data_IF_190754344289
#
_entry.id   IF_190754344289
#
_cell.length_a   1.000
_cell.length_b   1.000
_cell.length_c   1.000
_cell.angle_alpha   90.00
_cell.angle_beta   90.00
_cell.angle_gamma   90.00
#
_symmetry.space_group_name_H-M   'P 1'
#
loop_
_entity.id
_entity.type
_entity.pdbx_description
1 polymer ?
#
# COMPACT_ATOMS: atom_id res chain seq x y z
N UNK A 1 -13.52 20.76 -27.57
CA UNK A 1 -13.82 20.47 -28.37
C UNK A 1 -12.27 19.84 -29.01
N UNK A 2 -11.11 19.72 -28.55
CA UNK A 2 -10.20 19.14 -28.67
C UNK A 2 -9.39 17.66 -27.61
N UNK A 3 -10.26 17.37 -26.29
CA UNK A 3 -9.99 16.55 -25.43
C UNK A 3 -11.02 15.70 -26.17
N UNK A 4 -12.15 15.38 -26.71
CA UNK A 4 -12.69 14.26 -27.17
C UNK A 4 -12.17 14.05 -28.12
N UNK A 5 -11.30 14.13 -29.06
CA UNK A 5 -10.07 13.09 -30.10
C UNK A 5 -8.90 12.74 -29.70
N UNK A 6 -8.63 12.98 -28.96
CA UNK A 6 -7.23 12.29 -28.30
C UNK A 6 -7.94 11.01 -27.45
N UNK A 7 -8.98 10.77 -27.17
CA UNK A 7 -9.19 9.48 -26.44
C UNK A 7 -10.25 8.18 -27.17
N UNK A 8 -10.41 8.52 -28.65
CA UNK A 8 -11.29 7.83 -29.26
C UNK A 8 -11.05 6.90 -30.84
N UNK A 9 -9.62 7.14 -30.75
CA UNK A 9 -9.39 6.18 -31.36
C UNK A 9 -8.40 5.24 -31.22
N UNK A 10 -8.65 4.20 -30.59
CA UNK A 10 -8.50 2.69 -30.69
C UNK A 10 -9.69 1.78 -31.19
N UNK A 11 -9.95 1.28 -31.94
CA UNK A 11 -10.48 0.28 -33.13
C UNK A 11 -10.39 -0.71 -32.44
N UNK A 12 -11.53 -1.37 -32.04
CA UNK A 12 -11.76 -3.15 -31.68
C UNK A 12 -10.93 -3.75 -31.73
N UNK A 13 -10.84 -3.98 -30.59
CA UNK A 13 -9.96 -5.51 -29.97
C UNK A 13 -10.91 -6.03 -29.42
N UNK A 14 -12.09 -6.80 -30.00
CA UNK A 14 -12.97 -7.29 -29.14
C UNK A 14 -11.86 -9.00 -28.78
N UNK A 15 -11.71 -8.92 -27.79
CA UNK A 15 -11.27 -10.04 -26.80
C UNK A 15 -12.78 -10.89 -26.39
N UNK A 16 -13.54 -11.60 -26.44
CA UNK A 16 -14.55 -12.39 -25.72
C UNK A 16 -13.54 -13.38 -24.56
N UNK A 17 -13.06 -12.55 -23.71
CA UNK A 17 -12.63 -12.71 -22.65
C UNK A 17 -13.40 -14.38 -22.31
N UNK A 18 -12.67 -15.79 -22.59
CA UNK A 18 -13.15 -17.12 -21.71
C UNK A 18 -12.32 -16.80 -20.40
N UNK A 19 -13.14 -16.75 -19.26
CA UNK A 19 -12.56 -17.06 -17.99
C UNK A 19 -11.78 -18.18 -17.59
N UNK A 20 -10.58 -18.07 -17.79
CA UNK A 20 -9.77 -19.73 -18.41
C UNK A 20 -9.03 -20.09 -17.02
N UNK A 21 -10.11 -20.03 -15.92
CA UNK A 21 -9.33 -20.82 -14.71
C UNK A 21 -10.68 -20.95 -13.68
N UNK A 22 -10.40 -21.14 -12.52
CA UNK A 22 -11.70 -20.96 -10.95
C UNK A 22 -12.06 -19.49 -11.34
N UNK A 23 -13.30 -19.78 -10.94
CA UNK A 23 -14.51 -18.33 -10.70
C UNK A 23 -14.46 -18.37 -9.31
N UNK A 24 -14.54 -16.84 -8.95
CA UNK A 24 -14.62 -16.46 -7.59
C UNK A 24 -15.17 -14.90 -7.53
N UNK A 25 -16.27 -15.18 -6.76
CA UNK A 25 -17.27 -14.68 -6.07
C UNK A 25 -17.04 -13.42 -4.35
N UNK A 26 -17.83 -12.28 -4.93
CA UNK A 26 -17.26 -11.51 -3.54
C UNK A 26 -18.43 -11.70 -2.55
N UNK A 27 -17.68 -12.43 -1.52
CA UNK A 27 -18.94 -12.89 -0.26
C UNK A 27 -18.52 -11.50 0.81
N UNK A 28 -20.09 -10.91 0.62
CA UNK A 28 -20.61 -9.75 1.26
C UNK A 28 -20.15 -9.83 2.80
N UNK A 29 -20.72 -10.91 3.66
CA UNK A 29 -20.42 -11.29 4.65
C UNK A 29 -18.80 -11.20 5.17
N UNK A 30 -18.11 -12.03 4.66
CA UNK A 30 -16.44 -11.91 4.70
C UNK A 30 -16.01 -10.44 4.60
N UNK A 31 -16.48 -9.75 3.98
CA UNK A 31 -15.68 -8.27 3.61
C UNK A 31 -16.43 -7.73 5.12
N UNK A 32 -18.13 -7.74 5.44
CA UNK A 32 -17.76 -7.35 6.84
C UNK A 32 -17.61 -7.18 7.83
N UNK A 33 -17.63 -8.26 8.26
CA UNK A 33 -16.88 -8.88 9.09
C UNK A 33 -15.56 -8.36 9.08
N UNK A 34 -14.56 -8.87 8.26
CA UNK A 34 -13.18 -7.72 8.18
C UNK A 34 -13.48 -6.57 8.28
N UNK A 35 -14.54 -5.60 7.91
CA UNK A 35 -14.36 -4.68 8.23
C UNK A 35 -14.38 -4.50 9.83
N UNK A 36 -15.46 -4.98 10.46
CA UNK A 36 -15.75 -4.89 11.71
C UNK A 36 -14.43 -5.05 12.80
N UNK A 37 -13.89 -6.40 12.15
CA UNK A 37 -12.21 -6.83 13.17
C UNK A 37 -11.51 -5.51 12.65
N UNK A 38 -11.35 -4.92 11.59
CA UNK A 38 -10.40 -4.28 11.49
C UNK A 38 -10.55 -2.62 12.00
N UNK A 39 -12.08 -2.33 12.22
CA UNK A 39 -12.42 -0.93 13.10
C UNK A 39 -12.30 -1.60 14.74
N UNK A 40 -12.64 -2.79 14.93
CA UNK A 40 -12.25 -2.86 16.47
C UNK A 40 -11.10 -2.64 16.88
N UNK A 41 -9.69 -3.13 16.15
CA UNK A 41 -8.42 -2.97 16.34
C UNK A 41 -8.34 -1.53 15.82
N UNK A 42 -8.58 -0.91 15.45
CA UNK A 42 -7.87 0.23 14.76
C UNK A 42 -8.62 1.43 15.72
N UNK A 43 -9.70 1.44 15.88
CA UNK A 43 -10.63 2.28 17.30
C UNK A 43 -9.84 3.00 17.83
N UNK A 44 -9.67 1.89 19.27
CA UNK A 44 -8.94 1.89 20.37
C UNK A 44 -7.91 3.04 19.79
N UNK A 45 -6.62 3.35 18.86
CA UNK A 45 -5.60 4.06 18.77
C UNK A 45 -6.25 5.02 17.80
N UNK A 46 -7.21 4.99 17.33
CA UNK A 46 -7.89 6.40 16.65
C UNK A 46 -8.42 7.44 17.91
N UNK A 47 -9.03 6.60 18.74
CA UNK A 47 -9.80 7.67 19.73
C UNK A 47 -8.51 8.22 20.56
N UNK A 48 -7.54 7.56 20.75
CA UNK A 48 -6.22 8.01 22.03
C UNK A 48 -5.74 9.43 20.99
N UNK A 49 -5.11 9.01 19.71
CA UNK A 49 -4.84 10.21 18.94
C UNK A 49 -6.06 11.50 18.46
N UNK A 50 -7.21 11.05 18.69
CA UNK A 50 -7.99 12.36 18.82
C UNK A 50 -8.14 12.66 19.99
N UNK A 51 -8.37 12.48 21.25
CA UNK A 51 -8.18 12.62 22.45
C UNK A 51 -6.53 13.39 22.70
N UNK A 52 -5.57 12.82 22.03
CA UNK A 52 -3.78 14.37 21.77
C UNK A 52 -4.42 15.30 20.78
N UNK A 53 -5.10 14.80 20.20
CA UNK A 53 -5.22 16.49 19.32
C UNK A 53 -6.18 17.13 19.86
N UNK A 54 -7.53 16.96 20.49
CA UNK A 54 -8.32 17.47 21.41
C UNK A 54 -7.68 18.74 22.62
N UNK A 55 -6.47 17.81 23.06
CA UNK A 55 -5.22 18.37 24.14
C UNK A 55 -5.14 20.16 23.79
N UNK A 56 -5.00 20.33 22.16
CA UNK A 56 -4.59 20.97 21.02
C UNK A 56 -3.29 21.04 20.66
N UNK A 57 -2.80 19.51 20.15
CA UNK A 57 -1.99 19.26 19.91
C UNK A 57 -1.80 19.33 18.21
N UNK A 58 -0.94 19.21 17.67
CA UNK A 58 -1.24 19.63 15.74
C UNK A 58 -1.10 18.15 15.80
N UNK A 59 -1.21 17.55 13.96
CA UNK A 59 -1.08 16.53 13.83
C UNK A 59 0.48 16.22 13.28
N UNK A 60 1.37 17.57 13.28
CA UNK A 60 2.77 17.23 13.60
C UNK A 60 3.36 16.80 14.48
N UNK A 61 2.78 17.30 15.69
CA UNK A 61 3.25 16.97 17.34
C UNK A 61 3.02 15.32 17.54
N UNK A 62 1.75 14.70 16.32
CA UNK A 62 1.38 13.10 16.79
C UNK A 62 2.52 12.45 15.73
N UNK A 63 3.05 12.86 14.69
CA UNK A 63 4.50 12.25 13.50
C UNK A 63 5.85 12.59 14.08
N UNK A 64 5.91 13.68 15.51
CA UNK A 64 6.65 13.63 15.80
C UNK A 64 7.14 13.07 17.42
N UNK A 65 6.10 13.17 18.10
CA UNK A 65 5.95 12.04 19.02
C UNK A 65 6.19 10.48 18.69
N UNK A 66 5.56 9.76 17.43
CA UNK A 66 5.14 8.65 16.93
C UNK A 66 6.59 8.13 15.99
N UNK A 67 7.24 9.09 15.80
CA UNK A 67 8.56 9.38 15.56
C UNK A 67 9.85 8.60 15.96
N UNK A 68 9.56 9.80 17.59
CA UNK A 68 10.57 9.96 18.52
C UNK A 68 10.45 9.05 19.52
N UNK A 69 9.27 8.16 19.25
CA UNK A 69 9.33 7.29 20.28
C UNK A 69 9.89 5.73 19.77
N UNK A 70 11.24 6.16 18.64
CA UNK A 70 12.61 5.53 18.72
C UNK A 70 13.64 5.85 19.57
N UNK A 71 13.47 6.96 20.38
CA UNK A 71 14.88 7.25 21.29
C UNK A 71 14.03 7.81 22.81
N UNK A 72 13.21 8.05 22.97
CA UNK A 72 12.88 8.98 24.48
C UNK A 72 11.29 8.97 24.33
N UNK A 73 10.45 7.76 24.82
CA UNK A 73 9.30 7.84 24.01
C UNK A 73 8.44 8.64 25.93
N UNK A 74 7.71 9.95 25.60
CA UNK A 74 6.75 10.25 26.14
C UNK A 74 5.33 9.31 26.48
N UNK A 75 4.97 8.96 27.58
CA UNK A 75 4.29 7.75 27.52
C UNK A 75 2.62 7.87 26.96
N UNK A 76 1.99 9.30 26.36
CA UNK A 76 0.92 9.50 26.20
C UNK A 76 0.77 8.52 25.21
N UNK A 77 1.64 8.93 24.03
CA UNK A 77 1.08 8.00 22.78
C UNK A 77 1.95 6.66 22.65
N UNK A 78 2.15 6.02 23.58
CA UNK A 78 2.79 4.62 23.89
C UNK A 78 1.89 3.45 23.85
N UNK A 79 1.69 2.42 22.86
CA UNK A 79 0.93 1.87 22.04
C UNK A 79 1.20 0.49 23.62
N UNK A 80 0.51 -0.23 24.01
CA UNK A 80 0.27 -1.63 24.73
C UNK A 80 0.89 -2.77 23.87
N UNK A 81 2.24 -3.05 23.77
CA UNK A 81 2.45 -4.45 22.67
C UNK A 81 1.86 -5.11 22.07
N UNK A 82 0.31 -5.24 22.82
CA UNK A 82 -0.73 -6.05 22.50
C UNK A 82 -1.34 -5.51 21.59
N UNK A 83 -1.69 -3.66 21.10
CA UNK A 83 -2.28 -3.08 20.73
C UNK A 83 -1.42 -3.04 19.04
N UNK A 84 -0.20 -2.92 19.10
CA UNK A 84 0.95 -2.69 18.23
C UNK A 84 0.75 -4.22 17.40
N UNK A 85 1.06 -5.45 17.75
CA UNK A 85 0.72 -6.37 17.09
C UNK A 85 -0.20 -6.66 16.92
N UNK A 86 -1.70 -6.53 17.42
CA UNK A 86 -2.64 -6.48 16.38
C UNK A 86 -2.69 -5.64 15.15
N UNK A 87 -2.60 -4.18 16.06
CA UNK A 87 -2.24 -3.65 14.09
C UNK A 87 -1.34 -3.99 13.06
N UNK A 88 -0.28 -4.21 13.68
CA UNK A 88 0.55 -4.56 12.62
C UNK A 88 0.17 -5.99 11.70
N UNK A 89 -0.27 -6.79 12.23
CA UNK A 89 -0.76 -8.06 11.52
C UNK A 89 -2.14 -8.52 11.10
N UNK A 90 -3.10 -7.62 11.92
CA UNK A 90 -4.51 -7.93 11.58
C UNK A 90 -4.73 -6.67 11.17
N UNK A 91 -4.97 -5.47 11.69
CA UNK A 91 -5.96 -4.33 11.49
C UNK A 91 -5.03 -3.53 10.02
N UNK A 92 -3.98 -3.52 10.20
CA UNK A 92 -3.40 -2.65 8.80
C UNK A 92 -3.62 -3.48 8.15
N UNK A 93 -3.08 -4.75 7.90
CA UNK A 93 -3.36 -5.85 6.32
C UNK A 93 -4.79 -5.60 6.03
N UNK A 94 -5.82 -5.96 6.81
CA UNK A 94 -7.27 -5.74 6.53
C UNK A 94 -7.62 -4.37 5.69
N UNK A 95 -7.13 -3.26 6.61
CA UNK A 95 -7.06 -2.13 5.96
C UNK A 95 -6.59 -1.59 5.02
N UNK A 96 -5.66 -2.38 4.39
CA UNK A 96 -4.63 -2.05 2.92
C UNK A 96 -5.25 -3.15 1.92
N UNK A 97 -6.16 -4.35 2.57
CA UNK A 97 -6.52 -4.50 1.25
C UNK A 97 -8.27 -4.54 1.67
N UNK A 98 -9.17 -4.11 2.33
CA UNK A 98 -10.41 -3.78 2.12
C UNK A 98 -10.54 -1.96 1.32
N UNK A 99 -9.41 -1.35 1.39
CA UNK A 99 -9.27 0.12 0.41
C UNK A 99 -9.24 0.25 -0.71
N UNK A 100 -8.79 -0.81 -1.35
CA UNK A 100 -8.63 -1.38 -2.93
C UNK A 100 -10.15 -2.00 -3.27
N UNK A 101 -10.39 -2.82 -2.61
CA UNK A 101 -11.63 -4.04 -2.73
C UNK A 101 -13.11 -3.08 -2.63
N UNK A 102 -13.16 -1.67 -1.83
CA UNK A 102 -14.06 -0.98 -1.97
C UNK A 102 -13.69 -0.21 -2.86
N UNK A 103 -13.09 0.42 -3.27
CA UNK A 103 -12.73 1.60 -4.79
C UNK A 103 -13.35 0.03 -6.08
N UNK A 104 -12.92 -0.74 -6.03
CA UNK A 104 -13.53 -1.36 -7.30
C UNK A 104 -15.00 -1.71 -7.06
N UNK A 105 -15.67 -2.15 -5.72
CA UNK A 105 -16.43 -2.83 -5.78
C UNK A 105 -17.52 -1.41 -5.95
N UNK A 106 -17.23 -0.38 -5.77
CA UNK A 106 -17.70 1.31 -5.98
C UNK A 106 -17.92 1.37 -7.56
N UNK A 107 -16.99 1.36 -7.95
CA UNK A 107 -16.90 1.04 -9.85
C UNK A 107 -17.68 -0.12 -10.41
N UNK A 108 -17.80 -1.34 -9.86
CA UNK A 108 -18.77 -2.34 -10.28
C UNK A 108 -20.22 -2.10 -9.67
N UNK A 109 -20.55 -1.17 -9.03
CA UNK A 109 -22.05 -1.39 -8.37
C UNK A 109 -22.39 0.10 -8.47
N UNK A 110 -21.66 0.96 -8.42
CA UNK A 110 -21.81 2.22 -8.01
C UNK A 110 -22.85 2.48 -6.78
N UNK A 111 -22.72 1.69 -6.11
CA UNK A 111 -22.97 1.66 -4.74
C UNK A 111 -22.11 2.61 -3.83
N UNK A 112 -22.62 4.23 -3.08
CA UNK A 112 -21.92 5.16 -2.85
C UNK A 112 -20.88 4.62 -1.16
N UNK A 113 -21.76 4.01 -0.43
CA UNK A 113 -21.30 3.10 0.95
C UNK A 113 -19.93 2.33 0.72
N UNK A 114 -19.52 2.03 -0.65
CA UNK A 114 -17.93 1.13 -0.76
C UNK A 114 -16.79 2.35 -0.69
N UNK A 115 -17.43 3.41 -1.54
CA UNK A 115 -16.65 5.10 -1.73
C UNK A 115 -16.36 5.64 -0.15
N UNK A 116 -17.72 5.42 0.36
CA UNK A 116 -17.32 6.04 1.95
C UNK A 116 -16.35 5.14 2.70
N UNK A 117 -16.33 4.12 2.63
CA UNK A 117 -15.86 3.15 3.44
C UNK A 117 -14.34 3.13 3.27
N UNK A 118 -14.39 3.47 1.94
CA UNK A 118 -12.65 3.75 1.35
C UNK A 118 -11.95 4.43 1.86
N UNK A 119 -12.57 5.69 1.92
CA UNK A 119 -11.76 7.17 2.45
C UNK A 119 -12.23 7.49 3.54
N UNK A 120 -12.87 6.69 4.19
CA UNK A 120 -13.22 6.91 6.01
C UNK A 120 -11.77 6.11 6.01
N UNK A 121 -11.53 4.63 5.45
CA UNK A 121 -10.05 4.00 5.73
C UNK A 121 -8.84 3.96 5.52
N UNK A 122 -8.76 5.18 4.47
CA UNK A 122 -7.72 5.91 4.15
C UNK A 122 -7.37 6.73 4.97
N UNK A 123 -8.81 7.98 5.24
CA UNK A 123 -8.22 9.13 6.36
C UNK A 123 -7.70 8.73 7.71
N UNK A 124 -8.60 7.55 7.84
CA UNK A 124 -8.21 6.53 9.66
C UNK A 124 -6.50 6.63 9.26
N UNK A 125 -5.97 5.66 8.28
CA UNK A 125 -4.39 5.54 7.85
C UNK A 125 -3.41 6.35 8.07
N UNK A 126 -4.21 7.60 7.24
CA UNK A 126 -3.34 9.27 6.91
C UNK A 126 -3.52 9.64 8.59
N UNK A 127 -4.12 9.91 9.22
CA UNK A 127 -4.36 10.30 10.81
C UNK A 127 -3.59 9.38 11.82
N UNK A 128 -3.93 8.42 12.05
CA UNK A 128 -2.50 7.18 12.79
C UNK A 128 -1.16 7.01 12.73
N UNK A 129 -0.99 7.19 11.88
CA UNK A 129 0.52 7.76 11.44
C UNK A 129 1.51 8.72 11.04
N UNK A 130 0.56 9.83 10.44
CA UNK A 130 0.35 11.13 10.42
C UNK A 130 1.20 11.17 9.02
N UNK A 131 1.42 10.08 8.30
CA UNK A 131 2.04 10.00 7.02
C UNK A 131 1.04 9.98 5.67
N UNK A 132 1.44 10.45 4.82
CA UNK A 132 0.70 11.02 3.42
C UNK A 132 1.08 9.62 2.25
N UNK A 133 2.01 8.68 2.51
CA UNK A 133 2.49 7.80 1.44
C UNK A 133 0.92 6.97 1.34
N UNK A 134 0.22 6.90 2.02
CA UNK A 134 -0.81 6.00 1.71
C UNK A 134 -2.22 6.66 1.03
N UNK A 135 -2.07 8.08 1.23
CA UNK A 135 -2.81 8.73 0.19
C UNK A 135 -2.57 9.14 -1.23
N UNK A 136 -1.43 8.71 -1.23
CA UNK A 136 -0.59 8.14 -2.68
C UNK A 136 -1.17 6.87 -3.47
N UNK A 137 -1.32 6.11 -2.58
CA UNK A 137 -1.99 4.78 -3.22
C UNK A 137 -3.10 4.72 -3.52
N UNK A 138 -3.95 5.14 -2.34
CA UNK A 138 -5.42 5.65 -2.59
C UNK A 138 -5.20 6.32 -3.90
N UNK A 139 -5.17 7.47 -4.00
CA UNK A 139 -5.07 8.21 -5.23
C UNK A 139 -5.00 7.24 -6.34
N UNK A 140 -4.18 6.86 -6.42
CA UNK A 140 -3.56 5.66 -7.36
C UNK A 140 -4.82 4.61 -7.74
N UNK A 141 -5.23 4.02 -6.62
CA UNK A 141 -6.44 3.28 -7.11
C UNK A 141 -7.32 3.62 -7.48
N UNK A 142 -8.19 4.75 -6.95
CA UNK A 142 -8.80 5.87 -8.04
C UNK A 142 -8.50 5.70 -9.13
N UNK A 143 -7.51 6.10 -9.60
CA UNK A 143 -6.81 6.35 -11.02
C UNK A 143 -7.08 5.37 -11.94
N UNK A 144 -6.54 4.23 -11.30
CA UNK A 144 -6.41 2.84 -12.11
C UNK A 144 -7.59 2.21 -12.37
N UNK A 145 -8.93 2.03 -10.78
CA UNK A 145 -9.71 1.71 -11.27
C UNK A 145 -10.99 2.67 -12.23
N UNK A 146 -10.63 3.86 -12.45
CA UNK A 146 -11.17 4.70 -13.44
C UNK A 146 -10.98 4.42 -14.55
N UNK A 147 -9.79 4.24 -15.03
CA UNK A 147 -9.54 4.26 -16.26
C UNK A 147 -9.66 2.29 -16.56
N UNK A 148 -9.68 1.60 -15.59
CA UNK A 148 -10.50 0.38 -15.97
C UNK A 148 -11.91 -0.04 -16.26
N UNK A 149 -12.49 0.68 -15.92
CA UNK A 149 -14.04 1.04 -16.13
C UNK A 149 -14.50 1.62 -17.22
N UNK A 150 -13.94 3.20 -17.65
CA UNK A 150 -13.77 3.90 -18.56
C UNK A 150 -13.74 3.54 -20.10
N UNK A 151 -12.39 2.04 -20.01
CA UNK A 151 -11.97 2.02 -21.40
C UNK A 151 -12.86 0.78 -21.86
N UNK A 152 -13.30 -0.83 -21.18
CA UNK A 152 -13.61 -1.25 -21.55
C UNK A 152 -15.52 -1.51 -21.86
N UNK A 153 -15.72 -1.60 -23.07
CA UNK A 153 -17.31 -1.83 -23.17
C UNK A 153 -17.45 -3.58 -22.82
N UNK A 154 -18.44 -3.27 -22.39
CA UNK A 154 -18.36 -4.64 -21.42
C UNK A 154 -18.66 -4.78 -20.02
N UNK A 155 -17.67 -4.29 -19.11
CA UNK A 155 -17.57 -4.21 -17.54
C UNK A 155 -18.92 -3.37 -17.16
N UNK A 156 -19.33 -2.16 -17.78
CA UNK A 156 -20.58 -1.36 -16.89
C UNK A 156 -22.27 -1.44 -17.44
N UNK A 157 -22.82 -1.67 -16.95
CA UNK A 157 -24.62 -1.61 -17.59
C UNK A 157 -24.31 0.06 -18.33
N UNK A 158 -25.02 0.43 -19.50
CA UNK A 158 -25.39 1.44 -19.70
C UNK A 158 -25.50 3.07 -18.48
N UNK A 159 -26.45 2.11 -17.95
CA UNK A 159 -26.85 3.29 -16.79
C UNK A 159 -25.30 3.96 -16.31
N UNK A 160 -24.50 2.71 -15.28
CA UNK A 160 -23.20 2.92 -14.95
C UNK A 160 -21.99 3.75 -15.97
N UNK A 161 -22.32 2.83 -17.12
CA UNK A 161 -21.45 4.02 -18.23
C UNK A 161 -21.64 5.35 -17.88
N UNK A 162 -22.70 5.68 -17.93
CA UNK A 162 -23.69 7.04 -17.76
C UNK A 162 -23.18 8.17 -16.23
N UNK A 163 -22.95 7.23 -15.21
CA UNK A 163 -22.54 7.78 -13.90
C UNK A 163 -20.96 7.73 -13.92
N UNK A 164 -20.31 6.96 -14.47
CA UNK A 164 -19.14 6.99 -14.64
C UNK A 164 -18.77 8.53 -15.65
N UNK A 165 -19.25 8.64 -16.53
CA UNK A 165 -18.72 10.24 -17.44
C UNK A 165 -19.11 11.29 -16.49
N UNK A 166 -20.14 11.20 -15.47
CA UNK A 166 -20.64 12.49 -14.57
C UNK A 166 -19.52 12.92 -13.34
N UNK A 167 -19.18 11.38 -13.14
CA UNK A 167 -17.95 11.68 -11.86
C UNK A 167 -16.72 12.07 -12.72
N UNK A 168 -16.64 11.61 -14.16
CA UNK A 168 -15.19 11.94 -14.73
C UNK A 168 -14.97 13.76 -14.57
N UNK A 169 -16.13 13.98 -14.75
CA UNK A 169 -15.89 15.46 -14.71
C UNK A 169 -15.51 15.94 -13.00
N UNK A 170 -15.26 15.51 -12.01
CA UNK A 170 -15.11 15.78 -10.86
C UNK A 170 -13.64 15.41 -10.49
N UNK A 171 -13.22 14.58 -11.40
CA UNK A 171 -11.72 14.06 -11.43
C UNK A 171 -10.59 15.07 -10.78
N UNK A 172 -10.89 16.38 -11.50
CA UNK A 172 -9.87 17.70 -11.38
C UNK A 172 -9.92 18.09 -10.11
N UNK A 173 -11.01 18.22 -9.37
CA UNK A 173 -11.46 19.05 -8.53
C UNK A 173 -11.32 18.04 -7.21
N UNK A 174 -11.20 16.31 -7.41
CA UNK A 174 -10.50 15.50 -6.58
C UNK A 174 -9.00 15.32 -6.16
N UNK A 175 -8.33 16.01 -7.99
CA UNK A 175 -6.71 15.79 -7.47
C UNK A 175 -5.99 16.61 -6.41
N UNK A 176 -6.88 18.35 -6.93
CA UNK A 176 -6.86 19.22 -6.31
C UNK A 176 -7.20 19.33 -4.54
N UNK A 177 -8.12 18.39 -4.71
CA UNK A 177 -8.30 18.16 -2.95
C UNK A 177 -7.18 17.61 -2.50
N UNK A 178 -6.77 15.93 -3.04
CA UNK A 178 -5.59 15.50 -2.76
C UNK A 178 -4.46 16.26 -2.65
N UNK A 179 -3.88 16.86 -3.67
CA UNK A 179 -2.88 17.84 -3.49
C UNK A 179 -2.75 18.87 -2.44
N UNK A 180 -3.91 19.19 -1.91
CA UNK A 180 -3.85 20.08 -0.98
C UNK A 180 -4.02 19.76 0.44
N UNK A 181 -4.61 18.10 0.71
CA UNK A 181 -4.41 17.31 1.68
C UNK A 181 -2.89 17.33 1.75
N UNK A 182 -1.97 17.00 0.64
CA UNK A 182 -0.68 16.41 0.83
C UNK A 182 0.10 17.76 0.59
N UNK A 183 -0.20 18.92 0.69
CA UNK A 183 0.82 20.33 1.20
C UNK A 183 -0.19 20.42 2.27
N UNK A 184 -1.14 20.21 3.04
CA UNK A 184 -1.52 20.41 4.34
C UNK A 184 -1.17 19.88 5.26
N UNK A 185 -0.56 18.50 5.00
CA UNK A 185 0.37 17.17 5.63
C UNK A 185 1.41 17.46 5.77
N UNK A 186 1.76 17.92 5.20
CA UNK A 186 3.42 18.04 4.84
C UNK A 186 3.95 19.52 5.26
N UNK A 187 3.26 20.43 5.20
CA UNK A 187 3.63 21.55 6.54
C UNK A 187 3.04 21.63 8.00
N UNK A 188 2.41 20.67 7.99
CA UNK A 188 2.23 20.35 9.26
C UNK A 188 3.03 19.41 10.05
N UNK A 189 4.23 19.29 9.34
CA UNK A 189 5.09 18.46 9.58
C UNK A 189 6.74 19.39 9.71
N UNK A 190 6.73 20.25 8.44
CA UNK A 190 7.91 21.00 8.51
C UNK A 190 7.79 21.51 9.63
N UNK A 191 6.96 22.70 9.89
CA UNK A 191 7.02 23.21 11.14
C UNK A 191 8.07 23.02 12.86
N UNK A 192 7.48 21.58 12.64
CA UNK A 192 8.12 20.88 14.44
C UNK A 192 9.67 20.69 14.10
N UNK A 193 9.91 20.09 12.56
CA UNK A 193 11.03 19.50 12.34
C UNK A 193 12.51 20.32 12.05
N UNK A 194 12.25 21.93 11.44
CA UNK A 194 13.31 22.76 11.60
C UNK A 194 13.69 22.54 9.83
N UNK A 195 13.25 21.71 9.49
CA UNK A 195 13.64 21.13 7.76
C UNK A 195 12.61 21.79 6.73
N UNK A 196 12.79 23.51 6.29
CA UNK A 196 12.02 24.26 5.27
C UNK A 196 12.48 23.15 3.90
N UNK A 197 11.90 22.05 3.70
CA UNK A 197 11.55 21.46 2.39
C UNK A 197 10.76 22.11 1.19
N UNK A 198 10.97 22.74 0.09
CA UNK A 198 9.68 23.05 -0.72
C UNK A 198 8.95 21.41 -1.39
N UNK A 199 7.54 21.70 -1.54
CA UNK A 199 7.52 20.45 -2.17
C UNK A 199 8.06 19.93 -3.59
N UNK A 200 8.40 20.78 -4.21
CA UNK A 200 9.65 20.41 -5.49
C UNK A 200 10.70 19.63 -4.72
N UNK A 201 11.14 20.31 -3.72
CA UNK A 201 12.28 19.42 -3.27
C UNK A 201 12.30 18.46 -2.49
N UNK A 202 11.37 18.06 -1.63
CA UNK A 202 10.63 16.80 -0.98
C UNK A 202 10.71 15.79 -2.31
N UNK A 203 9.95 16.20 -3.27
CA UNK A 203 9.73 15.01 -4.54
C UNK A 203 11.14 14.66 -5.01
N UNK A 204 12.53 15.97 -5.52
CA UNK A 204 13.53 15.67 -6.01
C UNK A 204 14.06 14.63 -4.79
N UNK A 205 14.11 14.67 -3.62
CA UNK A 205 14.93 14.14 -2.43
C UNK A 205 14.20 12.91 -2.36
N UNK A 206 13.41 12.48 -2.92
CA UNK A 206 12.33 11.38 -2.49
C UNK A 206 12.89 10.36 -3.72
N UNK A 207 13.39 10.69 -4.81
CA UNK A 207 13.63 9.87 -6.18
C UNK A 207 14.60 9.70 -6.64
N UNK A 208 15.27 11.14 -6.33
CA UNK A 208 16.89 11.06 -6.36
C UNK A 208 17.59 10.51 -5.32
N UNK A 209 17.27 10.92 -4.20
CA UNK A 209 18.30 10.82 -2.84
C UNK A 209 17.88 9.27 -2.42
N UNK A 210 16.99 8.56 -3.25
CA UNK A 210 16.95 7.02 -2.77
C UNK A 210 17.56 6.26 -3.35
N UNK A 211 18.47 6.78 -4.85
CA UNK A 211 19.21 5.99 -5.38
C UNK A 211 20.69 5.91 -5.03
N UNK A 212 20.79 7.56 -4.67
CA UNK A 212 22.19 7.91 -3.43
C UNK A 212 22.53 6.73 -2.31
N UNK A 213 20.93 7.09 -1.92
CA UNK A 213 21.09 6.09 0.01
C UNK A 213 21.26 5.06 -0.75
N UNK A 214 20.86 3.80 -1.50
CA UNK A 214 21.13 3.08 -1.61
C UNK A 214 22.67 2.57 -2.27
N UNK A 215 23.30 3.25 -2.97
CA UNK A 215 24.85 3.28 -2.98
C UNK A 215 25.67 3.64 -1.81
N UNK A 216 25.45 4.39 -0.80
CA UNK A 216 25.73 4.48 0.38
C UNK A 216 25.36 3.17 1.51
N UNK A 217 24.00 2.48 1.58
CA UNK A 217 24.15 1.39 2.15
C UNK A 217 24.50 0.05 2.18
N UNK A 218 25.01 0.48 0.33
CA UNK A 218 25.69 -1.06 -0.09
C UNK A 218 27.21 -0.97 0.48
N UNK A 219 27.76 0.37 0.50
CA UNK A 219 28.96 0.63 0.82
C UNK A 219 29.24 0.17 2.59
N UNK A 220 28.68 1.03 3.34
CA UNK A 220 28.52 0.12 4.53
C UNK A 220 27.81 -0.93 5.00
N UNK A 221 27.75 -1.77 4.27
CA UNK A 221 26.91 -3.13 4.33
C UNK A 221 27.49 -4.38 4.82
N UNK A 222 27.89 -4.30 6.29
CA UNK A 222 28.60 -4.90 6.74
C UNK A 222 28.09 -6.59 7.35
N UNK A 223 26.81 -7.06 7.15
CA UNK A 223 26.28 -8.19 7.42
C UNK A 223 26.28 -9.50 6.58
N UNK A 224 26.56 -10.27 7.23
CA UNK A 224 26.12 -11.83 6.06
C UNK A 224 24.61 -11.95 5.31
N UNK A 225 24.75 -12.41 3.82
CA UNK A 225 23.69 -12.14 3.47
C UNK A 225 22.23 -13.54 4.40
N UNK A 226 21.23 -12.47 4.11
CA UNK A 226 20.14 -13.15 4.28
C UNK A 226 19.49 -13.95 3.65
N UNK A 227 19.88 -14.02 2.33
CA UNK A 227 18.62 -15.63 1.52
C UNK A 227 17.53 -15.38 1.59
N UNK A 228 17.14 -14.21 1.34
CA UNK A 228 15.24 -13.96 1.24
C UNK A 228 14.69 -13.49 2.16
N UNK A 229 15.13 -13.29 3.26
CA UNK A 229 14.58 -12.88 4.66
C UNK A 229 14.85 -11.58 4.75
N UNK A 230 14.85 -10.59 3.87
CA UNK A 230 15.21 -9.29 4.38
C UNK A 230 14.17 -8.59 3.07
N UNK A 231 14.19 -9.14 2.02
CA UNK A 231 13.07 -9.38 0.84
C UNK A 231 11.44 -9.39 1.44
N UNK A 232 11.86 -10.71 1.85
CA UNK A 232 10.43 -11.39 1.84
C UNK A 232 10.02 -11.03 3.38
N UNK A 233 10.77 -10.02 4.52
CA UNK A 233 10.62 -10.06 5.84
C UNK A 233 8.95 -10.18 6.11
N UNK A 234 8.56 -9.29 5.61
CA UNK A 234 6.96 -8.61 5.60
C UNK A 234 6.00 -10.67 6.15
N UNK A 235 6.20 -11.12 4.94
CA UNK A 235 5.68 -12.62 4.90
C UNK A 235 6.07 -13.74 6.30
N UNK A 236 7.60 -13.52 6.88
CA UNK A 236 8.13 -14.38 7.75
C UNK A 236 7.99 -13.95 9.02
N UNK A 237 7.58 -12.48 9.37
CA UNK A 237 7.64 -12.24 10.91
C UNK A 237 6.36 -12.63 11.35
N UNK A 238 5.04 -12.28 10.77
CA UNK A 238 4.05 -13.32 11.51
C UNK A 238 4.35 -14.76 12.46
N UNK A 239 4.90 -15.77 10.83
CA UNK A 239 5.61 -16.66 11.27
C UNK A 239 6.35 -17.01 12.27
N UNK A 240 7.38 -16.16 12.33
CA UNK A 240 8.60 -16.26 13.50
C UNK A 240 8.29 -15.68 14.77
N UNK A 241 7.03 -14.70 14.54
CA UNK A 241 6.41 -14.41 15.85
C UNK A 241 5.62 -15.15 16.57
N UNK A 242 4.87 -15.89 16.01
CA UNK A 242 4.15 -17.27 16.59
C UNK A 242 5.13 -18.30 17.14
N UNK A 243 6.44 -18.52 15.99
CA UNK A 243 6.94 -19.64 16.40
C UNK A 243 8.10 -19.30 17.75
N UNK A 244 7.93 -17.31 18.42
CA UNK A 244 8.67 -17.29 19.66
C UNK A 244 7.99 -17.60 20.47
N UNK A 245 6.71 -17.36 20.34
CA UNK A 245 6.05 -17.76 21.52
C UNK A 245 5.27 -19.56 22.20
N UNK A 246 5.89 -20.73 21.31
CA UNK A 246 6.18 -21.95 21.27
C UNK A 246 7.20 -22.40 21.60
N UNK A 247 8.68 -21.29 21.79
CA UNK A 247 10.07 -21.38 22.43
C UNK A 247 10.71 -21.46 21.48
N UNK A 248 10.17 -21.36 19.91
CA UNK A 248 11.36 -21.83 19.05
C UNK A 248 11.99 -20.19 18.15
N UNK A 249 13.69 -20.09 18.70
CA UNK A 249 14.61 -19.48 18.23
C UNK A 249 14.47 -18.68 16.73
N UNK A 250 14.34 -17.70 15.95
CA UNK A 250 14.53 -17.54 14.70
C UNK A 250 15.93 -17.80 13.99
N UNK A 251 15.77 -18.35 13.03
CA UNK A 251 17.44 -18.67 12.55
C UNK A 251 18.85 -17.33 12.36
N UNK A 252 19.53 -17.71 12.07
CA UNK A 252 20.43 -16.67 12.16
C UNK A 252 20.25 -15.24 10.86
N UNK A 253 19.95 -15.98 9.60
CA UNK A 253 19.78 -15.04 8.58
C UNK A 253 18.57 -14.43 8.42
N UNK A 254 17.64 -14.61 9.38
CA UNK A 254 16.31 -13.99 9.77
C UNK A 254 16.69 -13.42 10.89
N UNK A 255 16.84 -13.66 11.91
CA UNK A 255 17.95 -12.42 13.00
C UNK A 255 18.37 -11.32 12.57
N UNK A 256 19.53 -11.45 11.66
CA UNK A 256 20.39 -10.12 10.75
C UNK A 256 19.20 -9.48 10.22
N UNK A 257 18.42 -10.49 9.27
CA UNK A 257 17.61 -9.61 8.11
C UNK A 257 16.59 -8.65 8.98
N UNK A 258 16.10 -8.81 10.61
CA UNK A 258 15.50 -8.20 11.47
C UNK A 258 16.52 -7.05 11.78
N UNK A 259 17.73 -6.89 12.22
CA UNK A 259 18.42 -6.08 12.32
C UNK A 259 18.83 -5.24 11.71
N UNK A 260 19.35 -5.25 10.22
CA UNK A 260 19.30 -4.61 9.01
C UNK A 260 18.01 -3.65 9.34
N UNK A 261 16.91 -4.34 8.93
CA UNK A 261 15.46 -3.66 8.86
C UNK A 261 15.64 -2.76 10.14
N UNK A 262 15.83 -3.14 11.87
CA UNK A 262 16.15 -1.98 12.64
C UNK A 262 16.80 -0.73 12.46
N UNK A 263 17.71 -1.19 11.94
CA UNK A 263 19.37 -0.40 11.50
C UNK A 263 18.67 0.85 10.77
N UNK A 264 17.97 0.24 9.75
CA UNK A 264 17.33 1.53 8.65
C UNK A 264 16.68 2.16 9.00
N UNK A 265 15.91 2.30 10.25
CA UNK A 265 15.50 3.37 10.99
C UNK A 265 16.43 4.02 11.47
N UNK A 266 17.39 4.46 12.20
CA UNK A 266 18.22 4.88 12.82
C UNK A 266 19.64 5.09 11.92
N UNK A 267 19.71 4.92 11.15
CA UNK A 267 21.01 4.77 10.03
C UNK A 267 20.65 6.27 9.24
N UNK A 268 21.31 7.36 9.46
CA UNK A 268 21.21 8.30 9.18
C UNK A 268 21.94 8.75 7.84
N UNK A 269 22.45 8.64 6.95
CA UNK A 269 23.91 8.57 5.80
C UNK A 269 23.39 10.15 5.18
N UNK A 270 24.36 10.55 4.89
CA UNK A 270 25.15 11.96 4.09
C UNK A 270 23.98 11.44 1.99
N UNK A 271 23.87 11.69 1.29
CA UNK A 271 23.07 11.75 0.34
C UNK A 271 23.90 12.61 -0.75
N UNK A 272 23.88 13.94 -0.02
CA UNK A 272 24.39 15.06 -1.25
C UNK A 272 25.15 16.10 0.10
N UNK A 273 26.35 16.55 -0.31
CA UNK A 273 26.31 17.85 1.04
C UNK A 273 25.16 18.82 2.02
N UNK A 274 25.42 18.65 3.22
CA UNK A 274 24.22 19.16 3.92
C UNK A 274 22.60 18.32 4.10
N UNK A 275 22.81 17.12 3.17
CA UNK A 275 21.39 17.07 3.24
C UNK A 275 21.34 15.17 3.53
N UNK A 276 20.75 15.11 4.61
CA UNK A 276 20.60 13.72 5.49
C UNK A 276 19.39 13.11 5.39
N UNK A 277 19.93 11.86 4.99
CA UNK A 277 18.62 10.64 4.70
C UNK A 277 18.67 9.33 5.55
N UNK A 278 17.39 9.10 6.09
CA UNK A 278 17.47 7.44 6.30
C UNK A 278 16.34 7.20 5.76
N UNK A 279 16.18 5.98 5.94
CA UNK A 279 14.76 4.63 5.84
C UNK A 279 13.77 4.81 4.79
N UNK A 280 14.30 5.39 3.22
CA UNK A 280 14.11 5.41 2.16
C UNK A 280 15.32 4.63 1.39
N UNK A 281 15.55 3.84 0.98
CA UNK A 281 16.04 3.25 0.38
C UNK A 281 14.89 2.38 -0.93
N UNK A 282 15.64 1.96 -2.13
CA UNK A 282 15.11 1.01 -2.70
C UNK A 282 14.85 -0.39 -2.07
N UNK A 283 14.03 -1.11 -3.27
CA UNK A 283 13.83 -2.03 -3.03
C UNK A 283 15.30 -3.27 -3.30
N UNK A 284 15.96 -2.77 -3.91
CA UNK A 284 16.88 -3.13 -4.64
C UNK A 284 18.20 -3.53 -3.30
N UNK A 285 18.04 -2.35 -2.48
CA UNK A 285 18.69 -2.59 -1.28
C UNK A 285 18.54 -3.76 -0.01
N UNK A 286 16.86 -4.68 -0.21
CA UNK A 286 16.64 -5.43 0.62
C UNK A 286 16.86 -7.08 -0.93
N UNK A 287 17.10 -6.61 -1.63
CA UNK A 287 17.92 -7.74 -2.80
C UNK A 287 19.30 -7.81 -2.62
N UNK A 288 19.54 -6.73 -2.44
CA UNK A 288 21.42 -6.99 -1.54
C UNK A 288 22.03 -7.23 -0.52
N UNK A 289 20.88 -7.14 0.46
CA UNK A 289 21.41 -7.79 1.53
C UNK A 289 21.07 -9.29 1.57
N UNK A 290 20.27 -9.66 0.30
CA UNK A 290 19.66 -11.16 0.06
C UNK A 290 20.75 -12.32 -0.54
N UNK A 291 21.83 -11.27 -1.31
CA UNK A 291 22.78 -12.34 -1.90
C UNK A 291 23.60 -11.34 -2.86
N UNK A 292 23.72 -10.00 -2.33
CA UNK A 292 24.89 -8.70 -3.29
C UNK A 292 24.20 -8.60 -4.15
N UNK A 293 25.28 -8.63 -5.64
CA UNK A 293 24.51 -8.39 -7.15
C UNK A 293 23.73 -9.32 -7.54
N UNK A 294 24.14 -10.41 -7.00
CA UNK A 294 23.15 -11.49 -7.34
C UNK A 294 21.82 -11.90 -7.47
N UNK A 295 21.52 -11.47 -5.75
CA UNK A 295 20.31 -10.93 -5.36
C UNK A 295 19.42 -10.12 -5.93
N UNK A 296 20.56 -8.97 -6.14
CA UNK A 296 19.41 -7.97 -7.16
C UNK A 296 19.05 -8.47 -8.58
N UNK A 297 19.70 -9.08 -8.70
CA UNK A 297 19.63 -9.48 -10.63
C UNK A 297 18.21 -10.57 -9.99
N UNK A 298 18.52 -12.02 -9.55
CA UNK A 298 17.69 -12.93 -9.41
C UNK A 298 16.22 -12.58 -8.69
N UNK A 299 16.56 -11.56 -7.80
CA UNK A 299 15.05 -10.92 -7.12
C UNK A 299 14.34 -9.98 -7.79
N UNK A 300 15.11 -8.95 -8.41
CA UNK A 300 14.37 -8.08 -9.77
C UNK A 300 13.74 -8.94 -10.80
N UNK A 301 14.30 -10.27 -11.48
CA UNK A 301 13.58 -11.22 -12.39
C UNK A 301 12.43 -11.78 -11.18
N UNK A 302 12.22 -12.72 -10.25
CA UNK A 302 11.25 -12.60 -9.68
C UNK A 302 9.95 -11.70 -9.43
N UNK A 303 10.78 -10.90 -9.01
CA UNK A 303 9.91 -9.30 -8.99
C UNK A 303 8.57 -9.04 -10.51
N UNK A 304 9.66 -9.26 -11.26
CA UNK A 304 8.95 -9.26 -12.52
C UNK A 304 8.19 -9.90 -13.09
N UNK A 305 8.50 -11.24 -13.25
CA UNK A 305 7.73 -12.15 -12.90
C UNK A 305 6.21 -12.52 -12.25
N UNK A 306 6.53 -12.37 -11.40
CA UNK A 306 5.64 -12.22 -10.21
C UNK A 306 4.72 -11.25 -10.76
N UNK A 307 4.84 -9.42 -11.04
CA UNK A 307 4.19 -8.81 -11.74
C UNK A 307 3.71 -8.94 -12.55
N UNK A 308 3.92 -9.64 -13.92
CA UNK A 308 3.22 -9.88 -15.04
C UNK A 308 2.59 -11.34 -14.80
N UNK A 309 2.70 -12.47 -14.01
CA UNK A 309 1.59 -13.23 -13.72
C UNK A 309 0.19 -12.55 -13.10
N UNK A 310 0.42 -11.33 -12.08
CA UNK A 310 -0.58 -10.85 -11.85
C UNK A 310 -1.35 -9.67 -12.83
N UNK A 311 -0.70 -9.43 -13.58
CA UNK A 311 -1.46 -8.45 -14.99
C UNK A 311 -1.69 -9.72 -15.81
N UNK A 312 -1.27 -10.80 -15.87
CA UNK A 312 -2.08 -11.99 -16.95
C UNK A 312 -3.23 -12.15 -16.28
N UNK A 313 -3.35 -12.35 -14.99
CA UNK A 313 -4.57 -12.56 -14.29
C UNK A 313 -5.89 -11.97 -14.49
N UNK A 314 -5.00 -10.30 -13.98
CA UNK A 314 -5.98 -9.10 -14.22
C UNK A 314 -6.53 -9.16 -15.57
N UNK A 315 -5.76 -9.28 -16.87
CA UNK A 315 -6.57 -9.34 -18.03
C UNK A 315 -7.06 -10.44 -18.83
N UNK A 316 -6.59 -11.25 -18.00
CA UNK A 316 -7.78 -12.71 -18.91
C UNK A 316 -8.90 -12.65 -18.10
N UNK A 317 -8.68 -12.98 -16.36
CA UNK A 317 -9.99 -12.91 -15.81
C UNK A 317 -10.19 -11.51 -15.26
N UNK A 318 -11.27 -11.34 -15.86
CA UNK A 318 -11.82 -10.20 -15.43
C UNK A 318 -12.63 -10.32 -14.08
N UNK A 319 -12.64 -10.48 -12.98
CA UNK A 319 -13.04 -10.87 -11.95
C UNK A 319 -12.44 -9.89 -10.88
N UNK A 320 -13.02 -9.33 -9.85
CA UNK A 320 -13.17 -8.42 -8.72
C UNK A 320 -11.63 -8.96 -8.13
N UNK A 321 -11.46 -10.09 -7.38
CA UNK A 321 -10.28 -10.77 -7.12
C UNK A 321 -8.74 -10.35 -7.30
N UNK A 322 -9.04 -10.48 -8.93
CA UNK A 322 -7.78 -10.37 -9.43
C UNK A 322 -7.49 -9.15 -9.68
N UNK A 323 -8.46 -8.18 -9.98
CA UNK A 323 -8.71 -6.86 -9.83
C UNK A 323 -8.43 -6.17 -8.85
N UNK A 324 -8.04 -6.67 -7.67
CA UNK A 324 -8.02 -5.94 -6.32
C UNK A 324 -6.50 -6.37 -6.27
N UNK A 325 -6.17 -7.86 -6.43
CA UNK A 325 -5.00 -7.93 -6.65
C UNK A 325 -3.76 -7.07 -6.96
N UNK A 326 -4.19 -7.04 -8.31
CA UNK A 326 -3.20 -6.28 -9.23
C UNK A 326 -3.24 -4.96 -8.87
N UNK A 327 -4.69 -4.14 -8.39
CA UNK A 327 -4.55 -2.70 -8.66
C UNK A 327 -3.69 -2.54 -6.56
N UNK A 328 -3.73 -3.27 -5.67
CA UNK A 328 -3.22 -3.59 -4.37
C UNK A 328 -1.40 -2.94 -4.94
N UNK A 329 -1.42 -4.46 -5.39
CA UNK A 329 0.24 -5.02 -5.77
C UNK A 329 0.53 -3.25 -6.38
N UNK A 330 0.03 -2.82 -7.50
CA UNK A 330 0.33 -1.76 -8.16
C UNK A 330 0.63 -1.00 -7.61
N UNK A 331 -0.53 -0.16 -6.95
CA UNK A 331 -0.41 1.05 -5.93
C UNK A 331 0.30 1.04 -4.91
N UNK A 332 0.50 0.12 -3.85
CA UNK A 332 1.33 -0.07 -2.95
C UNK A 332 2.68 -0.46 -2.73
N UNK A 333 2.69 -1.78 -3.85
CA UNK A 333 4.36 -2.28 -3.91
C UNK A 333 5.03 -2.15 -4.98
N UNK A 334 4.64 -2.00 -6.23
CA UNK A 334 5.16 -1.78 -7.76
C UNK A 334 5.65 -0.24 -7.27
N UNK A 335 4.80 0.64 -7.60
CA UNK A 335 5.07 2.16 -7.59
C UNK A 335 5.45 2.29 -6.53
N UNK A 336 6.11 2.28 -5.12
CA UNK A 336 6.45 2.81 -4.09
C UNK A 336 7.66 2.08 -3.86
N UNK A 337 8.20 0.81 -4.56
CA UNK A 337 9.49 -0.02 -4.29
C UNK A 337 10.58 0.72 -4.71
N UNK A 338 10.40 1.47 -5.76
CA UNK A 338 11.42 2.50 -6.32
C UNK A 338 12.15 3.62 -5.37
N UNK A 339 11.37 3.77 -4.06
CA UNK A 339 11.25 4.95 -3.51
C UNK A 339 11.47 4.58 -1.66
N UNK A 340 10.96 3.06 -1.82
CA UNK A 340 10.35 2.61 -0.57
C UNK A 340 10.88 0.75 -0.49
N UNK A 341 11.07 0.69 1.37
CA UNK A 341 11.24 -1.21 1.42
C UNK A 341 9.93 -1.65 1.85
N UNK A 342 9.27 -1.83 0.89
CA UNK A 342 7.57 -2.11 1.03
C UNK A 342 7.18 -3.81 1.38
N UNK A 343 8.07 -4.92 0.82
CA UNK A 343 8.00 -6.05 1.35
C UNK A 343 8.62 -6.29 2.81
N UNK A 344 9.15 -5.40 2.99
CA UNK A 344 9.22 -5.87 4.41
C UNK A 344 8.78 -5.90 5.60
N UNK A 345 7.30 -5.45 5.44
CA UNK A 345 6.32 -4.53 6.10
C UNK A 345 5.37 -5.74 5.99
N UNK A 346 5.10 -6.40 7.28
CA UNK A 346 3.68 -7.57 6.89
C UNK A 346 2.51 -6.87 6.41
N UNK A 347 1.80 -5.99 7.08
CA UNK A 347 0.68 -4.92 6.81
C UNK A 347 0.83 -4.35 5.20
N UNK A 348 1.95 -5.14 4.56
CA UNK A 348 1.61 -4.84 3.22
C UNK A 348 1.79 -6.16 1.93
N UNK A 349 2.62 -7.12 2.38
CA UNK A 349 2.50 -8.23 2.05
C UNK A 349 1.70 -9.26 2.77
N UNK A 350 1.09 -9.20 3.59
CA UNK A 350 -0.46 -10.13 3.71
C UNK A 350 -1.56 -9.43 3.59
N UNK A 351 -1.70 -8.34 2.53
CA UNK A 351 -3.03 -8.49 2.35
C UNK A 351 -3.16 -8.78 1.13
N UNK A 352 -1.78 -9.89 0.65
CA UNK A 352 -1.88 -10.93 -0.96
C UNK A 352 -2.53 -12.34 -0.73
N UNK A 353 -2.79 -12.24 0.69
CA UNK A 353 -2.89 -13.38 1.67
C UNK A 353 -4.65 -13.50 1.61
N UNK A 354 -4.75 -12.67 2.46
CA UNK A 354 -5.75 -13.03 3.41
C UNK A 354 -7.30 -12.55 2.46
N UNK A 355 -6.77 -11.98 1.41
CA UNK A 355 -7.63 -11.77 0.14
C UNK A 355 -8.45 -13.25 -0.01
N UNK A 356 -7.53 -13.76 0.18
CA UNK A 356 -8.85 -15.48 -0.41
C UNK A 356 -9.72 -15.67 0.75
N UNK A 357 -10.20 -15.05 1.74
CA UNK A 357 -11.11 -14.64 2.68
C UNK A 357 -12.49 -14.25 2.47
N UNK A 358 -12.26 -13.01 1.85
CA UNK A 358 -13.23 -12.31 0.86
C UNK A 358 -13.83 -12.87 -0.29
N UNK A 359 -12.89 -13.93 -0.99
CA UNK A 359 -13.64 -14.27 -2.13
C UNK A 359 -13.64 -15.93 -2.43
N UNK A 360 -15.08 -15.97 -2.12
CA UNK A 360 -15.33 -17.41 -2.38
C UNK A 360 -15.09 -18.37 -3.58
N UNK A 361 -14.63 -19.51 -3.91
CA UNK A 361 -14.25 -20.28 -5.11
C UNK A 361 -15.92 -20.58 -5.21
N UNK A 362 -16.38 -20.19 -6.71
CA UNK A 362 -17.30 -20.73 -6.97
C UNK A 362 -18.10 -21.30 -8.54
N UNK A 363 -19.30 -21.99 -8.81
CA UNK A 363 -19.11 -22.47 -10.08
C UNK A 363 -19.52 -21.40 -11.16
N UNK A 364 -18.62 -21.49 -12.28
CA UNK A 364 -18.78 -20.60 -13.59
C UNK A 364 -20.06 -20.63 -13.70
N UNK A 365 -20.87 -19.39 -13.57
CA UNK A 365 -22.46 -19.24 -14.03
C UNK A 365 -22.06 -19.94 -15.53
N UNK A 366 -23.08 -20.79 -16.35
CA UNK A 366 -23.87 -21.36 -17.14
C UNK A 366 -24.48 -19.95 -18.12
N UNK A 367 -23.72 -19.87 -19.01
CA UNK A 367 -24.01 -18.48 -19.92
C UNK A 367 -24.98 -19.48 -20.35
N UNK A 368 -26.65 -19.16 -19.98
CA UNK A 368 -27.87 -19.45 -20.73
C UNK A 368 -27.56 -18.69 -22.21
N UNK A 369 -27.38 -19.13 -23.29
CA UNK A 369 -27.50 -19.02 -24.70
C UNK A 369 -29.18 -18.70 -24.46
N UNK A 370 -29.76 -17.81 -24.41
CA UNK A 370 -31.13 -16.95 -24.46
C UNK A 370 -31.00 -17.07 -26.49
N UNK A 371 -32.18 -17.95 -26.43
CA UNK A 371 -32.68 -17.94 -27.66
C UNK A 371 -33.13 -16.31 -28.12
#
# INVERSE_FOLDING_TARGET
>A
MLWDQFLWKRKHLFFEKKCVGNFYEFNKRAYYFMLALCLLIIIPRFVTIGLYLLQGNSIGDVYVTLAGSAGDASEELAQSSIQEVLMQFIGYPILYLLVPTSILQFFRTFEKKYLLIATSLCMMRVLLDSRRTYLISFFVFILVAFMLYQDKTGFLSEKNRRRLKKIAKWIPFFLIAILLMFIFVSNSRSGTIGQETSFLGTFYNYYAGCVQYLGACIEEYSFGYTYGFTTFRGLFVPIFGVLKLIGITPVAPYQEATEIVNGMKYVVLNVAPGTRFNSFTTCFYQFYCDGGYIGIILLSFIFGAFSQSLYKKFNNDSQLRFEVLYLYFYGTILMLSFTNMLTILAFITWPMIIERFIYKKATKPEVIKGE
#
